data_IF_706763571790
#
_entry.id   IF_706763571790
#
_cell.length_a   1.000
_cell.length_b   1.000
_cell.length_c   1.000
_cell.angle_alpha   90.00
_cell.angle_beta   90.00
_cell.angle_gamma   90.00
#
_symmetry.space_group_name_H-M   'P 1'
#
loop_
_entity.id
_entity.type
_entity.pdbx_description
1 polymer ?
#
# COMPACT_ATOMS: atom_id res chain seq x y z
N UNK A 1 -0.79 -1.51 16.76
CA UNK A 1 0.11 -0.37 16.98
C UNK A 1 0.09 0.73 15.70
N UNK A 2 0.68 1.94 16.37
CA UNK A 2 1.40 3.22 15.12
C UNK A 2 2.38 2.92 14.70
N UNK A 3 1.77 3.38 13.51
CA UNK A 3 3.02 3.41 12.99
C UNK A 3 4.33 3.93 13.23
N UNK A 4 5.20 3.96 13.23
CA UNK A 4 6.75 4.90 13.51
C UNK A 4 6.86 5.71 12.57
N UNK A 5 7.50 7.08 13.01
CA UNK A 5 8.26 7.75 11.97
C UNK A 5 9.86 7.14 11.70
N UNK A 6 10.18 7.17 10.56
CA UNK A 6 11.86 7.31 10.16
C UNK A 6 12.80 8.35 9.81
N UNK A 7 13.74 8.68 10.84
CA UNK A 7 14.70 9.71 10.19
C UNK A 7 14.37 11.20 10.43
N UNK A 8 13.40 11.51 11.49
CA UNK A 8 12.25 12.51 11.57
C UNK A 8 13.32 14.19 12.14
N UNK A 9 14.52 13.78 12.29
CA UNK A 9 15.01 15.07 13.16
C UNK A 9 14.71 16.54 12.75
N UNK A 10 14.83 17.43 13.84
CA UNK A 10 13.81 18.77 13.78
C UNK A 10 14.32 19.05 12.35
N UNK A 11 15.93 18.85 12.42
CA UNK A 11 16.27 19.91 10.25
C UNK A 11 15.90 18.84 9.29
N UNK A 12 15.67 17.91 9.17
CA UNK A 12 14.76 16.97 8.28
C UNK A 12 13.74 17.24 8.13
N UNK A 13 12.81 17.11 9.16
CA UNK A 13 11.45 17.67 9.05
C UNK A 13 11.56 19.66 8.35
N UNK A 14 12.03 20.24 8.85
CA UNK A 14 12.25 21.74 8.49
C UNK A 14 12.23 21.40 7.00
N UNK A 15 13.57 21.04 6.46
CA UNK A 15 13.93 20.64 5.07
C UNK A 15 12.85 20.50 4.18
N UNK A 16 12.62 19.03 4.53
CA UNK A 16 11.09 18.51 3.96
C UNK A 16 9.84 19.24 4.00
N UNK A 17 9.19 20.56 5.15
CA UNK A 17 8.66 21.23 4.34
C UNK A 17 8.75 22.26 3.93
N UNK A 18 9.99 22.69 3.99
CA UNK A 18 10.07 24.11 3.07
C UNK A 18 10.44 23.36 1.70
N UNK A 19 11.23 22.35 1.29
CA UNK A 19 10.67 21.94 -0.08
C UNK A 19 9.52 21.71 -0.99
N UNK A 20 8.69 20.80 0.00
CA UNK A 20 7.02 20.73 -0.12
C UNK A 20 7.04 22.33 -0.32
N UNK A 21 7.03 23.41 0.28
CA UNK A 21 6.66 24.39 -0.03
C UNK A 21 6.91 24.99 -0.74
N UNK A 22 7.94 25.54 -1.25
CA UNK A 22 8.26 25.79 -2.39
C UNK A 22 7.87 24.98 -4.16
N UNK A 23 8.08 23.82 -3.78
CA UNK A 23 7.21 22.89 -4.70
C UNK A 23 5.71 23.14 -5.38
N UNK A 24 4.94 23.71 -4.10
CA UNK A 24 3.93 24.16 -4.28
C UNK A 24 3.64 25.82 -4.67
N UNK A 25 4.94 26.79 -4.93
CA UNK A 25 4.80 27.74 -5.50
C UNK A 25 3.98 28.02 -6.81
N UNK A 26 3.14 28.76 -6.66
CA UNK A 26 2.37 29.03 -8.34
C UNK A 26 3.63 29.39 -9.24
N UNK A 27 5.02 30.04 -9.21
CA UNK A 27 5.59 29.91 -10.28
C UNK A 27 6.16 28.89 -10.27
N UNK A 28 6.64 27.74 -9.85
CA UNK A 28 7.48 26.80 -10.03
C UNK A 28 6.39 25.75 -10.62
N UNK A 29 5.38 25.84 -10.41
CA UNK A 29 3.74 25.09 -10.47
C UNK A 29 3.78 25.13 -12.12
N UNK A 30 3.59 26.51 -12.35
CA UNK A 30 3.73 26.84 -14.55
C UNK A 30 4.95 25.44 -14.90
N UNK A 31 5.79 25.48 -14.53
CA UNK A 31 7.41 24.81 -15.04
C UNK A 31 7.42 23.52 -14.95
N UNK A 32 6.14 23.02 -14.91
CA UNK A 32 5.92 21.50 -14.37
C UNK A 32 4.70 20.20 -14.86
N UNK A 33 5.39 19.85 -16.16
CA UNK A 33 3.99 19.41 -16.78
C UNK A 33 3.00 17.78 -15.89
N UNK A 34 3.66 18.02 -14.95
CA UNK A 34 2.78 16.53 -14.18
C UNK A 34 1.74 17.05 -12.90
N UNK A 35 0.75 16.66 -13.11
CA UNK A 35 -0.01 16.88 -12.11
C UNK A 35 -0.40 15.77 -10.81
N UNK A 36 0.69 15.74 -10.07
CA UNK A 36 1.66 14.97 -9.55
C UNK A 36 1.03 15.39 -7.94
N UNK A 37 0.22 13.82 -7.60
CA UNK A 37 -0.01 13.84 -5.82
C UNK A 37 1.37 13.45 -4.96
N UNK A 38 2.80 14.03 -6.06
CA UNK A 38 3.81 13.59 -5.62
C UNK A 38 5.03 14.44 -6.25
N UNK A 39 5.23 15.52 -5.50
CA UNK A 39 6.34 16.84 -5.53
C UNK A 39 7.91 16.04 -6.02
N UNK A 40 8.08 16.27 -7.07
CA UNK A 40 9.29 16.07 -7.48
C UNK A 40 10.65 17.45 -7.00
N UNK A 41 11.51 16.80 -6.37
CA UNK A 41 12.46 17.85 -5.49
C UNK A 41 13.91 17.72 -6.82
N UNK A 42 14.01 16.49 -6.95
CA UNK A 42 15.39 16.78 -8.28
C UNK A 42 15.06 15.14 -9.32
N UNK A 43 16.31 15.28 -10.10
CA UNK A 43 16.34 13.88 -10.79
C UNK A 43 16.72 12.54 -9.73
N UNK A 44 16.96 12.85 -8.11
CA UNK A 44 16.57 11.49 -7.28
C UNK A 44 15.95 11.42 -5.94
N UNK A 45 15.06 12.83 -5.40
CA UNK A 45 14.42 12.92 -4.42
C UNK A 45 12.96 13.35 -5.05
N UNK A 46 12.22 13.15 -4.74
CA UNK A 46 10.52 13.24 -4.17
C UNK A 46 10.00 13.28 -2.84
N UNK A 47 9.09 14.30 -2.64
CA UNK A 47 8.35 13.56 -1.25
C UNK A 47 7.24 13.80 -1.74
N UNK A 48 6.67 12.35 -1.23
CA UNK A 48 4.67 12.29 -1.10
C UNK A 48 4.39 12.63 -0.20
N UNK A 49 3.26 13.33 -0.56
CA UNK A 49 2.16 13.89 1.05
C UNK A 49 1.03 13.82 -0.06
N UNK A 50 0.15 13.22 0.12
CA UNK A 50 -1.37 13.11 -0.31
C UNK A 50 -2.79 13.63 1.26
N UNK A 51 -3.54 12.84 1.06
CA UNK A 51 -4.58 13.28 2.03
C UNK A 51 -4.71 11.63 2.62
N UNK A 52 -4.20 10.34 1.72
CA UNK A 52 -4.21 8.99 1.95
C UNK A 52 -2.46 8.44 2.29
N UNK A 53 -1.22 9.16 2.48
CA UNK A 53 -0.25 8.96 2.58
C UNK A 53 -0.41 8.52 4.40
N UNK A 54 0.05 7.61 4.29
CA UNK A 54 0.29 6.80 5.93
C UNK A 54 2.03 6.96 6.16
N UNK A 55 2.05 6.56 7.87
CA UNK A 55 3.39 5.96 8.11
C UNK A 55 3.88 4.68 7.82
N UNK A 56 3.12 3.73 8.11
CA UNK A 56 2.70 2.37 7.06
C UNK A 56 3.17 2.19 6.00
N UNK A 57 3.08 3.29 4.91
CA UNK A 57 3.65 3.16 3.49
C UNK A 57 5.31 3.28 3.19
N UNK A 58 5.58 4.30 4.24
CA UNK A 58 6.94 4.89 4.59
C UNK A 58 7.78 3.21 5.44
N UNK A 59 6.97 2.64 6.26
CA UNK A 59 7.34 1.40 6.72
C UNK A 59 7.70 0.19 6.03
N UNK A 60 6.68 0.25 5.25
CA UNK A 60 6.41 -0.79 4.26
C UNK A 60 7.54 -0.54 2.92
N UNK A 61 7.94 0.10 2.82
CA UNK A 61 9.05 0.55 1.67
C UNK A 61 10.11 -0.01 2.47
N UNK A 62 10.61 0.44 3.73
CA UNK A 62 11.93 0.00 4.31
C UNK A 62 12.25 -1.64 4.98
N UNK A 63 10.36 -2.07 5.06
CA UNK A 63 10.77 -3.78 5.47
C UNK A 63 10.63 -4.57 4.42
N UNK A 64 9.93 -3.67 3.16
CA UNK A 64 10.41 -5.03 1.96
C UNK A 64 11.85 -4.69 1.35
N UNK A 65 12.62 -3.35 1.60
CA UNK A 65 13.77 -3.49 1.25
C UNK A 65 14.78 -3.79 1.75
N UNK A 66 14.12 -4.61 2.76
CA UNK A 66 15.39 -5.29 4.31
C UNK A 66 14.69 -6.82 4.09
N UNK A 67 13.94 -6.82 3.72
CA UNK A 67 13.84 -8.73 3.57
C UNK A 67 13.61 -9.44 2.35
N UNK A 68 13.56 -8.36 1.08
CA UNK A 68 13.80 -8.68 -0.35
C UNK A 68 14.52 -8.64 -0.95
N UNK A 69 14.91 -8.58 -2.34
CA UNK A 69 15.69 -8.08 -3.32
C UNK A 69 15.16 -6.97 -4.40
N UNK A 70 13.34 -7.34 -3.95
CA UNK A 70 12.32 -5.97 -4.86
C UNK A 70 13.05 -4.38 -4.78
N UNK A 71 13.27 -3.57 -5.93
CA UNK A 71 13.78 -2.66 -6.02
C UNK A 71 11.94 -1.78 -5.19
N UNK A 72 12.19 -1.07 -4.11
CA UNK A 72 11.67 0.02 -3.57
C UNK A 72 12.61 1.06 -3.02
N UNK A 73 11.86 2.37 -3.59
CA UNK A 73 12.02 3.59 -3.12
C UNK A 73 12.87 3.74 -1.97
N UNK A 74 14.11 4.11 -2.05
CA UNK A 74 14.69 4.66 -0.28
C UNK A 74 13.95 5.40 0.19
N UNK A 75 13.52 5.48 1.83
CA UNK A 75 12.87 6.33 2.33
C UNK A 75 14.37 6.98 3.36
N UNK A 76 14.28 8.64 3.05
CA UNK A 76 15.02 9.13 3.58
C UNK A 76 14.61 9.71 4.76
N UNK A 77 13.10 10.11 4.81
CA UNK A 77 12.20 10.40 6.17
C UNK A 77 11.09 10.23 6.04
N UNK A 78 10.37 10.12 7.05
CA UNK A 78 9.28 9.65 6.52
C UNK A 78 8.28 10.58 8.32
N UNK A 79 7.41 11.43 8.17
CA UNK A 79 7.23 12.24 9.57
C UNK A 79 5.45 12.56 9.59
N UNK A 80 4.87 12.75 10.49
CA UNK A 80 3.18 13.79 10.67
C UNK A 80 3.60 15.08 11.05
N UNK A 81 3.24 15.81 10.18
CA UNK A 81 2.41 17.74 10.50
C UNK A 81 1.30 17.96 9.99
N UNK A 82 1.10 18.28 11.08
CA UNK A 82 -0.65 19.21 11.00
C UNK A 82 -1.31 18.55 10.30
N UNK A 83 -1.77 16.87 10.89
CA UNK A 83 -2.72 15.94 10.38
C UNK A 83 -1.92 15.61 8.64
N UNK A 84 -1.28 16.11 8.02
CA UNK A 84 -0.50 15.13 6.62
C UNK A 84 0.73 14.28 7.14
N UNK A 85 0.99 13.37 6.54
CA UNK A 85 2.21 12.41 6.70
C UNK A 85 2.77 12.61 5.22
N UNK A 86 4.23 13.14 5.52
CA UNK A 86 4.87 13.16 4.39
C UNK A 86 6.40 12.43 4.65
N UNK A 87 6.51 11.58 3.05
CA UNK A 87 7.72 10.73 2.87
C UNK A 87 8.84 11.71 2.32
N UNK A 88 9.90 11.61 2.68
CA UNK A 88 10.71 11.96 1.56
C UNK A 88 11.50 10.88 1.36
N UNK A 89 11.98 10.87 -0.64
CA UNK A 89 12.28 9.23 -0.65
C UNK A 89 12.82 9.63 -2.02
N UNK A 90 13.62 8.16 -2.63
CA UNK A 90 14.12 8.16 -3.70
C UNK A 90 12.95 8.44 -4.91
N UNK A 91 13.70 9.22 -6.14
CA UNK A 91 12.77 8.99 -7.25
C UNK A 91 13.19 7.91 -7.87
N UNK A 92 12.52 6.79 -8.43
CA UNK A 92 12.31 6.07 -9.42
C UNK A 92 12.66 6.86 -10.39
N UNK A 93 13.56 6.42 -11.26
CA UNK A 93 13.66 6.74 -12.95
C UNK A 93 12.88 5.49 -13.79
N UNK A 94 12.17 6.20 -14.63
CA UNK A 94 11.58 4.85 -15.51
C UNK A 94 9.98 5.49 -16.05
N UNK A 95 9.49 4.89 -16.92
CA UNK A 95 8.48 5.10 -17.99
C UNK A 95 7.51 4.31 -16.80
N UNK A 96 6.39 4.83 -16.81
CA UNK A 96 4.83 4.14 -16.43
C UNK A 96 4.98 2.86 -16.72
N UNK A 97 4.50 1.72 -16.64
CA UNK A 97 4.53 0.37 -17.25
C UNK A 97 2.79 0.31 -18.34
N UNK A 98 1.93 1.26 -17.79
CA UNK A 98 0.62 1.53 -18.57
C UNK A 98 1.14 2.23 -20.16
N UNK A 99 1.95 2.73 -19.79
CA UNK A 99 2.20 3.80 -21.12
C UNK A 99 2.91 2.68 -22.11
N UNK A 100 2.16 2.77 -23.23
CA UNK A 100 2.81 1.97 -24.44
C UNK A 100 2.25 0.83 -24.64
N UNK A 101 2.17 -0.21 -22.94
CA UNK A 101 1.80 -1.87 -23.16
C UNK A 101 1.50 -2.22 -23.97
N UNK A 102 0.09 -1.74 -24.63
CA UNK A 102 -0.17 -2.24 -25.86
C UNK A 102 0.75 -2.55 -26.79
N UNK A 103 1.69 -1.68 -27.24
CA UNK A 103 2.13 -1.30 -28.13
C UNK A 103 4.12 -2.25 -28.30
N UNK A 104 4.21 -2.88 -27.19
CA UNK A 104 5.23 -3.96 -26.69
C UNK A 104 4.74 -5.19 -27.31
N UNK A 105 5.89 -5.61 -27.65
CA UNK A 105 5.68 -6.96 -28.47
C UNK A 105 5.66 -8.19 -27.37
N UNK A 106 5.02 -9.42 -27.32
CA UNK A 106 4.46 -10.32 -26.89
C UNK A 106 5.91 -10.82 -25.90
N UNK A 107 6.92 -11.60 -26.21
CA UNK A 107 7.83 -11.34 -25.59
C UNK A 107 7.96 -10.34 -24.68
N UNK A 108 8.27 -8.92 -24.72
CA UNK A 108 8.32 -8.29 -23.50
C UNK A 108 7.28 -8.24 -22.85
N UNK A 109 6.00 -8.37 -22.82
CA UNK A 109 5.01 -8.47 -21.84
C UNK A 109 5.49 -9.72 -21.00
N UNK A 110 5.43 -10.83 -22.11
CA UNK A 110 5.88 -12.22 -21.10
C UNK A 110 7.51 -12.11 -19.97
N UNK A 111 8.10 -11.14 -20.55
CA UNK A 111 9.13 -10.77 -19.40
C UNK A 111 9.04 -9.96 -18.37
N UNK A 112 7.70 -8.82 -18.67
CA UNK A 112 7.42 -7.90 -17.47
C UNK A 112 6.87 -9.07 -16.53
N UNK A 113 5.84 -9.45 -16.77
CA UNK A 113 5.20 -10.40 -16.30
C UNK A 113 5.70 -11.42 -15.80
N UNK A 114 6.59 -11.85 -16.05
CA UNK A 114 7.41 -13.48 -15.02
C UNK A 114 8.25 -12.23 -14.28
N UNK A 115 8.79 -10.76 -14.61
CA UNK A 115 9.53 -9.88 -13.45
C UNK A 115 7.73 -10.00 -12.06
N UNK A 116 7.28 -9.51 -12.67
CA UNK A 116 6.25 -8.83 -11.66
C UNK A 116 5.73 -10.23 -10.74
N UNK A 117 5.61 -11.12 -11.46
CA UNK A 117 5.38 -12.79 -10.63
C UNK A 117 6.59 -13.28 -9.87
N UNK A 118 8.02 -12.59 -10.02
CA UNK A 118 8.62 -13.26 -9.29
C UNK A 118 8.66 -12.36 -8.17
N UNK A 119 8.42 -11.09 -8.35
CA UNK A 119 8.78 -9.66 -6.92
C UNK A 119 7.25 -10.44 -6.12
N UNK A 120 6.47 -10.93 -6.68
CA UNK A 120 5.07 -10.93 -5.97
C UNK A 120 5.58 -12.23 -5.18
N UNK A 121 5.75 -13.37 -5.92
CA UNK A 121 5.89 -14.58 -5.37
C UNK A 121 7.37 -14.21 -4.15
N UNK A 122 8.13 -13.32 -4.38
CA UNK A 122 9.11 -13.03 -3.18
C UNK A 122 8.56 -12.27 -1.75
N UNK A 123 7.49 -11.65 -2.55
CA UNK A 123 7.13 -10.59 -1.13
C UNK A 123 6.31 -11.72 -0.65
N UNK A 124 4.88 -12.65 -1.06
CA UNK A 124 4.23 -13.33 -0.50
C UNK A 124 5.29 -14.49 0.70
N UNK A 125 6.55 -15.12 0.12
CA UNK A 125 7.41 -16.00 0.72
C UNK A 125 7.63 -15.16 1.93
N UNK A 126 7.71 -13.43 2.60
CA UNK A 126 7.96 -13.05 3.68
C UNK A 126 7.14 -13.62 4.59
N UNK A 127 7.38 -14.40 5.89
CA UNK A 127 6.46 -14.97 6.93
C UNK A 127 5.66 -13.81 7.56
N UNK A 128 4.59 -14.85 8.18
CA UNK A 128 3.87 -13.16 8.84
C UNK A 128 4.22 -13.56 10.24
N UNK A 129 4.22 -12.84 11.28
CA UNK A 129 4.79 -12.72 12.58
C UNK A 129 3.76 -14.11 13.36
N UNK A 130 4.30 -14.49 14.30
CA UNK A 130 3.13 -15.62 14.59
C UNK A 130 1.73 -15.67 15.21
N UNK A 131 1.63 -14.14 15.39
CA UNK A 131 0.19 -14.04 16.08
C UNK A 131 -0.53 -12.92 15.51
N UNK A 132 -0.03 -12.66 13.87
CA UNK A 132 -0.82 -11.69 13.23
C UNK A 132 -1.49 -12.24 12.33
N UNK A 133 -2.81 -12.25 12.53
CA UNK A 133 -4.08 -12.52 11.11
C UNK A 133 -4.13 -11.03 9.96
N UNK A 134 -4.94 -10.11 9.60
CA UNK A 134 -5.06 -9.46 8.88
C UNK A 134 -4.37 -7.88 9.77
N UNK A 135 -3.46 -7.17 9.02
CA UNK A 135 -2.27 -6.59 9.68
C UNK A 135 -1.56 -5.46 8.75
N UNK A 136 -1.47 -4.22 8.82
CA UNK A 136 -0.31 -3.31 7.92
C UNK A 136 1.20 -4.01 8.52
N UNK A 137 2.21 -3.81 7.68
CA UNK A 137 3.47 -4.22 7.86
C UNK A 137 4.23 -3.85 9.83
N UNK A 138 3.31 -2.40 10.33
CA UNK A 138 3.55 -2.16 11.97
C UNK A 138 2.96 -3.26 12.82
N UNK A 139 1.64 -4.36 12.64
CA UNK A 139 0.52 -4.72 13.17
C UNK A 139 -0.29 -4.31 13.79
N UNK A 140 -0.41 -2.75 12.90
CA UNK A 140 -1.65 -1.85 13.10
C UNK A 140 -2.80 -2.02 11.78
N UNK A 141 -3.52 -1.27 11.83
CA UNK A 141 -4.75 -1.46 10.92
C UNK A 141 -4.76 -0.98 9.55
N UNK A 142 -4.62 -1.90 8.31
CA UNK A 142 -4.93 -1.98 7.39
C UNK A 142 -5.25 -0.57 6.61
N UNK A 143 -5.14 -0.20 5.55
CA UNK A 143 -5.41 1.36 4.86
C UNK A 143 -6.26 0.45 2.99
N UNK A 144 -6.96 0.61 3.11
CA UNK A 144 -7.56 0.39 1.95
C UNK A 144 -8.86 1.59 1.29
N UNK A 145 -8.79 2.01 0.03
CA UNK A 145 -10.16 3.16 -0.22
C UNK A 145 -11.13 2.53 -0.32
N UNK A 146 -10.67 1.27 -1.10
CA UNK A 146 -11.95 0.51 -1.81
C UNK A 146 -12.67 -0.37 -1.08
N UNK A 147 -12.62 -0.62 0.39
CA UNK A 147 -13.04 -0.92 1.37
C UNK A 147 -14.48 -0.03 1.55
N UNK A 148 -15.70 -0.99 1.95
CA UNK A 148 -16.62 -0.19 2.22
C UNK A 148 -16.59 0.80 3.51
N UNK A 149 -16.98 1.88 3.84
CA UNK A 149 -17.44 2.65 4.82
C UNK A 149 -16.52 3.44 5.37
N UNK A 150 -14.91 2.52 5.64
CA UNK A 150 -14.24 3.22 6.18
C UNK A 150 -12.71 2.81 5.62
N UNK A 151 -11.72 3.66 5.51
CA UNK A 151 -10.52 3.56 5.30
C UNK A 151 -9.61 2.63 5.98
N UNK A 152 -9.48 2.31 6.62
CA UNK A 152 -8.72 1.98 8.12
C UNK A 152 -9.49 0.56 8.54
N UNK A 153 -8.95 -0.68 8.36
CA UNK A 153 -9.62 -1.91 9.02
C UNK A 153 -9.06 -2.74 9.55
N UNK A 154 -9.08 -3.56 11.11
CA UNK A 154 -8.73 -3.70 11.85
C UNK A 154 -7.48 -3.28 12.71
N UNK A 155 -6.85 -3.92 13.25
CA UNK A 155 -6.18 -4.47 12.89
C UNK A 155 -6.85 -6.09 13.63
N UNK A 156 -6.49 -7.33 12.81
CA UNK A 156 -7.49 -8.36 12.58
C UNK A 156 -6.77 -9.71 13.38
N UNK A 157 -7.39 -10.92 14.52
CA UNK A 157 -6.50 -11.57 15.07
C UNK A 157 -6.27 -12.70 14.18
N UNK A 158 -7.49 -12.78 13.01
CA UNK A 158 -8.11 -13.86 11.86
C UNK A 158 -8.42 -13.58 10.27
N UNK A 159 -7.76 -14.08 9.89
CA UNK A 159 -8.67 -13.50 8.46
C UNK A 159 -10.60 -13.84 8.79
N UNK A 160 -10.89 -14.57 9.26
CA UNK A 160 -12.46 -14.97 9.58
C UNK A 160 -12.56 -13.92 9.61
N UNK A 161 -12.22 -12.88 11.05
CA UNK A 161 -12.51 -11.80 12.01
C UNK A 161 -12.68 -10.34 10.76
N UNK A 162 -11.91 -10.45 10.28
CA UNK A 162 -11.71 -9.54 9.02
C UNK A 162 -12.91 -9.86 7.88
N UNK A 163 -13.20 -11.00 7.34
CA UNK A 163 -14.11 -11.23 6.55
C UNK A 163 -15.58 -11.01 7.00
N UNK A 164 -16.00 -11.27 8.58
CA UNK A 164 -16.72 -11.20 9.10
C UNK A 164 -17.39 -9.74 9.66
N UNK A 165 -16.01 -9.09 9.75
CA UNK A 165 -16.34 -7.54 9.31
C UNK A 165 -16.74 -7.03 7.86
N UNK A 166 -16.03 -7.49 7.26
CA UNK A 166 -16.72 -7.17 5.84
C UNK A 166 -18.14 -7.07 5.35
N UNK A 167 -18.34 -8.20 6.15
CA UNK A 167 -20.18 -8.73 6.11
C UNK A 167 -20.55 -8.06 7.15
N UNK A 168 -20.24 -6.79 7.79
CA UNK A 168 -21.23 -5.87 8.86
C UNK A 168 -21.54 -7.02 9.73
N UNK A 169 -20.64 -8.24 10.01
CA UNK A 169 -20.71 -9.31 11.13
C UNK A 169 -22.35 -10.13 10.49
N UNK A 170 -22.85 -9.88 9.43
CA UNK A 170 -23.81 -10.75 9.28
C UNK A 170 -23.29 -12.06 8.90
N UNK A 171 -24.25 -13.02 9.73
CA UNK A 171 -24.43 -14.64 9.79
C UNK A 171 -25.46 -15.25 9.58
N UNK A 172 -25.82 -16.37 9.13
CA UNK A 172 -26.92 -17.28 8.65
C UNK A 172 -27.61 -17.19 9.97
N UNK A 173 -28.54 -16.75 9.98
CA UNK A 173 -29.42 -17.18 11.29
C UNK A 173 -30.53 -18.11 10.32
N UNK A 174 -31.16 -18.95 11.32
CA UNK A 174 -31.49 -20.51 11.27
C UNK A 174 -32.96 -19.64 10.88
N UNK A 175 -33.60 -20.14 9.24
CA UNK A 175 -35.03 -19.76 9.00
C UNK A 175 -35.46 -18.32 8.09
N UNK A 176 -33.92 -17.61 8.00
CA UNK A 176 -34.43 -16.39 7.68
C UNK A 176 -34.07 -16.35 5.72
N UNK A 177 -34.84 -16.39 5.25
CA UNK A 177 -34.98 -16.15 3.50
C UNK A 177 -33.28 -15.42 3.08
N UNK A 178 -32.07 -15.57 3.20
CA UNK A 178 -30.69 -14.59 2.94
C UNK A 178 -31.61 -14.32 0.93
N UNK A 179 -30.46 -12.85 1.02
CA UNK A 179 -30.67 -12.45 -0.28
C UNK A 179 -29.80 -13.14 -1.15
N UNK A 180 -29.97 -14.03 -2.23
CA UNK A 180 -29.31 -14.66 -3.30
C UNK A 180 -27.75 -13.92 -3.41
N UNK A 181 -27.06 -15.66 -2.80
CA UNK A 181 -25.59 -15.06 -2.84
C UNK A 181 -24.84 -15.26 -1.49
N UNK A 182 -25.37 -14.40 -0.23
CA UNK A 182 -25.35 -14.24 1.02
C UNK A 182 -24.88 -15.67 1.66
N UNK A 183 -25.41 -16.81 1.42
CA UNK A 183 -25.15 -17.80 1.84
C UNK A 183 -24.10 -18.24 1.59
N UNK A 184 -23.88 -18.29 0.20
CA UNK A 184 -22.56 -18.69 -0.41
C UNK A 184 -21.42 -18.04 -0.08
N UNK A 185 -21.85 -16.43 -0.02
CA UNK A 185 -20.66 -15.72 0.62
C UNK A 185 -20.00 -15.89 2.04
N UNK A 186 -20.87 -16.02 2.26
CA UNK A 186 -20.85 -16.38 4.48
C UNK A 186 -19.75 -17.65 4.48
N UNK A 187 -20.27 -18.57 3.57
CA UNK A 187 -19.94 -20.10 3.36
C UNK A 187 -18.20 -19.76 2.93
N UNK A 188 -18.42 -19.35 1.87
CA UNK A 188 -16.89 -18.92 1.47
C UNK A 188 -16.16 -17.86 2.54
N UNK A 189 -16.26 -16.83 3.07
CA UNK A 189 -15.66 -16.46 4.00
C UNK A 189 -15.13 -17.08 5.52
N UNK A 190 -16.00 -18.35 5.42
CA UNK A 190 -15.80 -19.02 7.03
C UNK A 190 -14.95 -20.39 6.43
N UNK A 191 -15.05 -20.55 5.18
CA UNK A 191 -13.90 -21.39 4.78
C UNK A 191 -12.30 -21.51 5.37
N UNK A 192 -11.68 -22.64 5.27
CA UNK A 192 -10.16 -22.85 5.49
C UNK A 192 -9.81 -21.84 4.44
N UNK A 193 -9.48 -20.72 5.03
CA UNK A 193 -7.89 -19.86 4.72
C UNK A 193 -6.98 -20.42 5.21
N UNK A 194 -5.91 -20.40 4.19
CA UNK A 194 -4.22 -20.58 4.96
C UNK A 194 -4.08 -18.77 5.31
N UNK A 195 -2.86 -18.78 6.19
CA UNK A 195 -2.40 -17.87 6.79
C UNK A 195 -2.04 -17.14 5.93
N UNK A 196 -1.86 -15.62 6.73
CA UNK A 196 -2.44 -14.37 6.07
C UNK A 196 -0.69 -13.78 5.47
N UNK A 197 -0.38 -13.63 4.24
CA UNK A 197 0.71 -13.59 3.02
C UNK A 197 0.97 -11.56 3.35
N UNK A 198 2.09 -11.30 3.19
CA UNK A 198 2.53 -10.08 2.96
C UNK A 198 2.12 -9.84 1.64
N UNK A 199 1.36 -8.99 1.44
CA UNK A 199 1.32 -8.93 0.06
C UNK A 199 0.44 -7.11 -0.27
N UNK A 200 0.56 -6.48 -1.67
CA UNK A 200 0.07 -5.01 -2.09
C UNK A 200 -1.58 -5.10 -2.03
N UNK A 201 -2.06 -4.13 -1.64
CA UNK A 201 -3.37 -4.16 -1.73
C UNK A 201 -4.41 -4.15 -3.20
N UNK A 202 -3.14 -3.77 -4.11
CA UNK A 202 -4.02 -3.55 -5.46
C UNK A 202 -3.50 -4.66 -6.08
N UNK A 203 -2.90 -5.89 -5.89
CA UNK A 203 -2.80 -6.76 -6.49
C UNK A 203 -3.83 -7.27 -6.17
N UNK A 204 -4.87 -7.73 -7.27
CA UNK A 204 -6.21 -8.42 -7.15
C UNK A 204 -5.29 -9.96 -7.27
N UNK A 205 -5.60 -10.93 -6.44
CA UNK A 205 -5.07 -12.44 -7.22
C UNK A 205 -6.09 -12.63 -7.58
N UNK A 206 -6.56 -12.96 -9.03
CA UNK A 206 -7.39 -13.84 -10.03
C UNK A 206 -7.08 -15.24 -8.94
N UNK A 207 -7.24 -15.84 -8.65
CA UNK A 207 -7.68 -17.33 -7.81
C UNK A 207 -7.89 -18.10 -9.46
N UNK A 208 -7.19 -18.66 -9.89
CA UNK A 208 -7.65 -19.11 -11.21
C UNK A 208 -7.51 -20.89 -10.71
#
# INVERSE_FOLDING_TARGET
>A
MESREISSGLLMRLLTLLLYKINKTPCLRRLRKHPGRIFLVSSKLCIKATAFTTLAEANTMRFVAQNTSIPVPRVYCSFKHKGRVYILMERVQGQDLSQNWSQRSEESKARILAQLKAMVAELRSIPPPGDVGVANVDGGPIFDQRLPDKSFWGPFTTIQEFHRELRRGLELADGEEAFPGLRELIEFHNGPWEGPVFTHGDLAVSIS
#
